data_IF_417993096857
#
_entry.id   IF_417993096857
#
_cell.length_a   1.000
_cell.length_b   1.000
_cell.length_c   1.000
_cell.angle_alpha   90.00
_cell.angle_beta   90.00
_cell.angle_gamma   90.00
#
_symmetry.space_group_name_H-M   'P 1'
#
loop_
_entity.id
_entity.type
_entity.pdbx_description
1 polymer ?
#
# COMPACT_ATOMS: atom_id res chain seq x y z
N UNK A 1 42.27 -22.34 -7.98
CA UNK A 1 42.17 -21.84 -7.81
C UNK A 1 41.32 -21.31 -7.81
N UNK A 2 41.56 -20.96 -7.32
CA UNK A 2 40.73 -20.60 -7.63
C UNK A 2 39.89 -20.17 -7.53
N UNK A 3 39.64 -19.94 -7.91
CA UNK A 3 39.11 -19.70 -8.25
C UNK A 3 38.02 -19.24 -8.30
N UNK A 4 37.96 -19.51 -8.31
CA UNK A 4 36.87 -19.20 -8.21
C UNK A 4 36.34 -18.65 -8.17
N UNK A 5 36.47 -19.05 -8.06
CA UNK A 5 35.39 -18.48 -7.21
C UNK A 5 34.43 -17.67 -7.89
N UNK A 6 34.46 -17.57 -8.27
CA UNK A 6 33.90 -16.57 -8.81
C UNK A 6 32.62 -16.60 -8.95
N UNK A 7 32.66 -16.51 -9.28
CA UNK A 7 31.65 -16.58 -9.62
C UNK A 7 30.97 -16.23 -9.53
N UNK A 8 30.05 -16.20 -10.72
CA UNK A 8 29.30 -17.06 -9.82
C UNK A 8 28.32 -16.35 -9.48
N UNK A 9 29.14 -15.44 -8.72
CA UNK A 9 28.36 -14.29 -7.55
C UNK A 9 27.65 -13.28 -8.80
N UNK A 10 28.18 -13.10 -9.74
CA UNK A 10 27.24 -12.25 -10.80
C UNK A 10 25.78 -12.62 -11.02
N UNK A 11 25.48 -14.33 -10.74
CA UNK A 11 23.99 -14.29 -11.34
C UNK A 11 22.86 -13.98 -10.15
N UNK A 12 23.78 -13.48 -9.02
CA UNK A 12 22.72 -13.63 -7.83
C UNK A 12 22.33 -11.76 -8.35
N UNK A 13 22.90 -11.13 -8.30
CA UNK A 13 22.48 -9.92 -9.03
C UNK A 13 21.47 -9.65 -10.05
N UNK A 14 21.56 -10.36 -11.19
CA UNK A 14 20.37 -10.15 -11.87
C UNK A 14 19.22 -10.78 -11.13
N UNK A 15 19.55 -11.84 -10.89
CA UNK A 15 18.07 -11.94 -10.03
C UNK A 15 17.03 -10.35 -9.29
N UNK A 16 17.86 -10.31 -8.45
CA UNK A 16 17.61 -9.15 -7.91
C UNK A 16 16.72 -8.22 -8.85
N UNK A 17 17.04 -8.06 -9.98
CA UNK A 17 16.94 -6.78 -10.66
C UNK A 17 15.67 -7.42 -11.20
N UNK A 18 15.15 -8.74 -11.76
CA UNK A 18 14.03 -9.53 -12.23
C UNK A 18 12.94 -9.02 -10.84
N UNK A 19 13.57 -9.35 -9.74
CA UNK A 19 12.56 -9.26 -8.73
C UNK A 19 11.79 -7.42 -9.04
N UNK A 20 13.01 -6.56 -9.09
CA UNK A 20 12.47 -5.27 -9.00
C UNK A 20 11.71 -4.80 -10.30
N UNK A 21 11.64 -5.72 -11.21
CA UNK A 21 10.59 -5.47 -12.72
C UNK A 21 9.51 -6.12 -12.39
N UNK A 22 8.86 -6.72 -11.06
CA UNK A 22 7.90 -7.01 -10.97
C UNK A 22 6.49 -6.17 -11.17
N UNK A 23 5.37 -6.23 -11.88
CA UNK A 23 4.47 -5.46 -12.05
C UNK A 23 4.45 -5.11 -10.33
N UNK A 24 3.83 -3.91 -10.81
CA UNK A 24 3.39 -2.89 -10.04
C UNK A 24 1.89 -3.18 -9.25
N UNK A 25 1.68 -3.55 -8.36
CA UNK A 25 0.33 -4.02 -7.49
C UNK A 25 -0.34 -2.51 -6.97
N UNK A 26 -1.76 -2.17 -6.84
CA UNK A 26 -2.41 -1.52 -6.85
C UNK A 26 -1.92 -0.82 -5.23
N UNK A 27 -1.99 -0.11 -4.67
CA UNK A 27 -1.81 0.74 -3.44
C UNK A 27 -2.58 1.70 -3.26
N UNK A 28 -4.38 1.06 -3.36
CA UNK A 28 -5.25 2.09 -2.93
C UNK A 28 -5.35 2.37 -1.55
N UNK A 29 -5.40 3.95 -1.74
CA UNK A 29 -5.69 4.25 -0.63
C UNK A 29 -6.65 5.61 -0.10
N UNK A 30 -7.41 5.54 0.28
CA UNK A 30 -8.68 6.29 0.49
C UNK A 30 -8.60 7.00 2.11
N UNK A 31 -9.64 8.22 1.84
CA UNK A 31 -10.19 8.95 2.97
C UNK A 31 -10.93 9.10 3.17
N UNK A 32 -11.85 9.02 4.34
CA UNK A 32 -12.97 9.26 4.98
C UNK A 32 -12.70 10.50 5.93
N UNK A 33 -14.25 11.23 6.28
CA UNK A 33 -14.07 12.78 6.94
C UNK A 33 -15.89 12.03 7.88
N UNK A 34 -15.91 13.16 8.87
CA UNK A 34 -17.17 13.05 9.61
C UNK A 34 -17.26 14.43 9.45
N UNK A 35 -18.70 14.90 9.81
CA UNK A 35 -18.95 15.87 9.92
C UNK A 35 -18.11 17.20 11.02
N UNK A 36 -17.68 16.46 11.96
CA UNK A 36 -17.42 17.24 12.92
C UNK A 36 -15.93 17.27 13.18
N UNK A 37 -15.32 17.10 11.89
CA UNK A 37 -13.83 17.37 11.54
C UNK A 37 -12.69 16.12 11.35
N UNK A 38 -13.53 14.91 11.81
CA UNK A 38 -12.41 14.19 12.49
C UNK A 38 -12.30 12.91 10.74
N UNK A 39 -11.46 12.33 10.88
CA UNK A 39 -10.96 12.17 9.34
C UNK A 39 -10.28 10.54 9.95
N UNK A 40 -10.34 9.85 9.27
CA UNK A 40 -9.23 8.54 8.63
C UNK A 40 -8.80 8.14 7.49
N UNK A 41 -7.50 7.29 6.85
CA UNK A 41 -7.29 7.50 6.24
C UNK A 41 -6.46 5.84 6.03
N UNK A 42 -6.38 5.45 4.61
CA UNK A 42 -5.84 4.22 4.45
C UNK A 42 -4.64 3.69 2.93
N UNK A 43 -3.23 2.95 3.28
CA UNK A 43 -2.55 3.29 1.83
C UNK A 43 -2.75 1.44 2.00
N UNK A 44 -1.63 1.30 0.86
CA UNK A 44 -0.98 0.14 0.28
C UNK A 44 -2.37 -0.93 0.41
N UNK A 45 -3.54 -0.95 -0.08
CA UNK A 45 -4.75 -2.02 0.19
C UNK A 45 -4.67 -2.35 -1.34
N UNK A 46 -4.36 -3.88 -1.62
CA UNK A 46 -4.71 -4.41 -3.24
C UNK A 46 -6.15 -3.84 -3.95
N UNK A 47 -7.08 -4.07 -2.56
CA UNK A 47 -8.32 -3.47 -3.54
C UNK A 47 -9.09 -1.77 -2.52
N UNK A 48 -9.63 -1.42 -3.71
CA UNK A 48 -10.60 -0.21 -3.26
C UNK A 48 -11.40 -0.65 -2.09
N UNK A 49 -12.00 -1.70 -2.05
CA UNK A 49 -12.63 -2.02 -1.05
C UNK A 49 -12.47 -1.92 0.16
N UNK A 50 -11.24 -2.71 0.64
CA UNK A 50 -10.92 -2.62 1.77
C UNK A 50 -10.12 -1.63 2.35
N UNK A 51 -9.52 -0.83 1.16
CA UNK A 51 -9.40 0.41 1.58
C UNK A 51 -9.86 1.20 1.78
N UNK A 52 -11.44 1.44 1.56
CA UNK A 52 -12.47 2.35 1.83
C UNK A 52 -13.03 1.58 3.76
N UNK A 53 -13.03 0.42 3.63
CA UNK A 53 -13.28 -0.02 5.02
C UNK A 53 -12.47 -0.10 6.02
N UNK A 54 -11.34 0.38 5.95
CA UNK A 54 -9.90 1.20 6.77
C UNK A 54 -9.94 2.24 6.90
N UNK A 55 -10.46 2.98 6.35
CA UNK A 55 -10.40 4.60 6.38
C UNK A 55 -11.71 4.73 7.30
N UNK A 56 -12.73 4.32 6.62
CA UNK A 56 -14.02 4.49 7.72
C UNK A 56 -13.41 4.13 9.07
N UNK A 57 -12.66 2.80 9.24
CA UNK A 57 -12.94 2.68 10.31
C UNK A 57 -11.43 3.33 10.94
N UNK A 58 -10.87 3.92 10.69
CA UNK A 58 -9.72 5.44 10.90
C UNK A 58 -10.58 6.09 11.91
N UNK A 59 -11.15 6.42 10.80
CA UNK A 59 -12.52 7.74 11.30
C UNK A 59 -13.59 7.42 12.03
N UNK A 60 -14.09 6.22 12.09
CA UNK A 60 -15.09 6.12 13.03
C UNK A 60 -14.43 5.84 14.59
N UNK A 61 -12.80 5.72 14.66
CA UNK A 61 -11.90 5.42 16.09
C UNK A 61 -11.99 6.75 16.71
N UNK A 62 -12.39 7.82 15.40
CA UNK A 62 -12.33 9.16 16.68
C UNK A 62 -13.31 10.28 16.52
N UNK A 63 -14.43 9.38 16.16
CA UNK A 63 -15.55 10.23 16.51
C UNK A 63 -16.95 9.32 16.53
N UNK A 64 -17.39 10.13 17.27
CA UNK A 64 -19.14 9.59 17.24
C UNK A 64 -20.34 9.73 15.92
N UNK A 65 -19.48 10.30 15.20
CA UNK A 65 -20.41 10.71 13.79
C UNK A 65 -20.69 9.67 13.02
N UNK A 66 -20.94 9.70 11.84
CA UNK A 66 -20.73 8.84 10.65
C UNK A 66 -20.39 9.42 10.20
N UNK A 67 -18.77 8.36 9.21
CA UNK A 67 -17.84 9.06 8.56
C UNK A 67 -18.09 8.59 7.08
N UNK A 68 -17.30 9.17 5.85
CA UNK A 68 -18.11 9.26 5.16
C UNK A 68 -17.02 9.12 4.34
N UNK A 69 -16.22 7.77 2.99
CA UNK A 69 -15.08 7.82 2.10
C UNK A 69 -15.40 9.27 0.95
N UNK A 70 -14.41 10.11 1.33
CA UNK A 70 -14.64 11.40 0.13
C UNK A 70 -13.40 11.05 -0.89
N UNK A 71 -12.87 9.79 -1.21
CA UNK A 71 -12.14 10.09 -1.67
C UNK A 71 -10.73 8.82 -1.74
N UNK A 72 -10.70 8.03 -3.22
CA UNK A 72 -9.76 6.98 -3.09
C UNK A 72 -9.04 7.01 -4.23
N UNK A 73 -7.26 6.40 -4.11
CA UNK A 73 -6.68 6.90 -5.09
C UNK A 73 -5.83 5.58 -5.45
N UNK A 74 -5.63 4.73 -6.44
CA UNK A 74 -4.76 3.54 -6.35
C UNK A 74 -3.56 3.63 -6.26
N UNK A 75 -2.93 4.97 -6.37
CA UNK A 75 -1.53 4.74 -6.32
C UNK A 75 -1.41 5.41 -4.50
N UNK A 76 -2.19 5.19 -3.85
CA UNK A 76 -2.49 5.46 -2.50
C UNK A 76 -2.03 6.86 -2.00
#
# INVERSE_FOLDING_TARGET
MKRNTKFAIAGIFISSLLASSAPQAFAWGCTAVADDGAYGYSYNYSNKRAARQRARAECNARTSYECQVTSCDPNG
#
